data_IF_964587127691
#
_entry.id   IF_964587127691
#
_cell.length_a   1.000
_cell.length_b   1.000
_cell.length_c   1.000
_cell.angle_alpha   90.00
_cell.angle_beta   90.00
_cell.angle_gamma   90.00
#
_symmetry.space_group_name_H-M   'P 1'
#
loop_
_entity.id
_entity.type
_entity.pdbx_description
1 polymer ?
#
# COMPACT_ATOMS: atom_id res chain seq x y z
N UNK A 1 -10.48 -7.48 3.13
CA UNK A 1 -10.25 -6.23 3.94
C UNK A 1 -10.79 -5.20 2.81
N UNK A 2 -11.36 -3.78 3.11
CA UNK A 2 -11.69 -2.92 2.25
C UNK A 2 -10.14 -1.71 2.05
N UNK A 3 -10.02 -1.33 1.15
CA UNK A 3 -8.64 -0.91 0.39
C UNK A 3 -8.27 0.30 1.36
N UNK A 4 -9.53 1.58 2.03
CA UNK A 4 -9.07 2.07 2.73
C UNK A 4 -8.28 1.50 4.37
N UNK A 5 -8.65 -0.04 4.82
CA UNK A 5 -8.49 -0.48 6.13
C UNK A 5 -6.67 -1.08 4.99
N UNK A 6 -6.22 -1.42 4.21
CA UNK A 6 -5.27 -2.00 3.74
C UNK A 6 -3.95 -1.25 3.78
N UNK A 7 -4.58 0.68 3.22
CA UNK A 7 -3.67 1.46 3.25
C UNK A 7 -3.26 2.24 4.31
N UNK A 8 -4.28 2.16 5.27
CA UNK A 8 -4.28 2.37 7.13
C UNK A 8 -3.20 1.29 7.78
N UNK A 9 -3.35 -0.12 7.54
CA UNK A 9 -2.81 -0.75 7.71
C UNK A 9 -0.96 -0.74 7.78
N UNK A 10 -0.75 -0.92 6.43
CA UNK A 10 0.56 -0.62 5.62
C UNK A 10 0.98 0.49 6.74
N UNK A 11 0.49 1.70 6.66
CA UNK A 11 1.04 3.20 7.09
C UNK A 11 1.18 2.69 8.58
N UNK A 12 0.29 2.07 9.15
CA UNK A 12 0.38 2.14 10.41
C UNK A 12 1.70 1.13 11.06
N UNK A 13 1.54 0.55 10.20
CA UNK A 13 3.11 -0.99 10.82
C UNK A 13 4.23 -0.13 10.50
N UNK A 14 4.15 1.17 9.68
CA UNK A 14 5.59 2.05 9.57
C UNK A 14 5.64 2.79 11.43
N UNK A 15 4.97 3.27 12.18
CA UNK A 15 5.16 3.73 13.19
C UNK A 15 6.49 3.41 13.87
N UNK A 16 7.18 4.55 14.41
CA UNK A 16 8.47 4.83 14.83
C UNK A 16 9.51 4.51 14.22
N UNK A 17 9.31 4.24 12.26
CA UNK A 17 9.95 4.32 12.15
C UNK A 17 11.15 5.97 11.85
N UNK A 18 12.91 5.54 11.66
CA UNK A 18 13.65 6.77 12.08
C UNK A 18 13.97 7.13 10.58
N UNK A 19 14.66 8.23 9.57
CA UNK A 19 15.14 7.71 8.91
C UNK A 19 16.73 8.17 9.28
N UNK A 20 17.47 8.20 8.26
CA UNK A 20 18.86 7.34 8.55
C UNK A 20 20.21 8.96 7.99
N UNK A 21 21.12 8.76 9.08
CA UNK A 21 22.24 9.93 8.44
C UNK A 21 22.82 9.09 7.37
N UNK A 22 23.34 10.32 6.83
CA UNK A 22 24.49 9.93 5.46
C UNK A 22 25.70 9.01 5.48
N UNK A 23 26.13 9.09 6.81
CA UNK A 23 27.29 8.07 7.80
C UNK A 23 26.76 7.06 7.65
N UNK A 24 25.45 6.25 7.94
CA UNK A 24 24.96 5.22 8.36
C UNK A 24 24.29 4.51 6.83
N UNK A 25 24.27 5.36 5.95
CA UNK A 25 23.67 5.06 4.96
C UNK A 25 24.92 4.40 3.72
N UNK A 26 25.73 5.63 3.89
CA UNK A 26 26.77 5.26 3.07
C UNK A 26 27.97 4.13 3.31
N UNK A 27 28.01 4.01 4.59
CA UNK A 27 28.77 1.95 5.32
C UNK A 27 27.88 1.12 5.03
N UNK A 28 26.41 1.34 5.11
CA UNK A 28 25.65 0.55 4.93
C UNK A 28 24.20 0.52 4.17
N UNK A 29 24.05 0.67 3.06
CA UNK A 29 22.64 1.33 2.54
C UNK A 29 21.44 0.44 2.67
N UNK A 30 21.77 -1.03 3.10
CA UNK A 30 20.77 -1.52 3.48
C UNK A 30 19.80 -1.41 4.42
N UNK A 31 20.51 -0.23 5.19
CA UNK A 31 20.36 0.33 6.43
C UNK A 31 18.66 0.80 6.89
N UNK A 32 18.65 1.21 5.22
CA UNK A 32 16.95 1.91 4.95
C UNK A 32 15.89 0.99 5.13
N UNK A 33 15.74 -0.16 5.46
CA UNK A 33 15.33 -1.40 5.72
C UNK A 33 15.21 -1.42 7.39
N UNK A 34 15.94 -0.91 8.05
CA UNK A 34 15.83 -1.16 9.44
C UNK A 34 15.25 0.34 10.13
N UNK A 35 14.23 -0.53 10.80
CA UNK A 35 13.52 0.78 11.02
C UNK A 35 13.89 1.43 12.09
N UNK A 36 14.80 1.56 13.19
CA UNK A 36 15.19 2.52 13.79
C UNK A 36 16.59 2.55 14.20
N UNK A 37 18.12 1.72 13.66
CA UNK A 37 18.98 1.84 13.62
C UNK A 37 19.56 2.89 12.80
N UNK A 38 20.58 3.29 13.07
CA UNK A 38 21.28 4.64 11.61
C UNK A 38 20.29 6.23 11.83
N UNK A 39 19.73 5.83 12.50
CA UNK A 39 19.22 7.74 12.89
C UNK A 39 19.99 8.47 12.70
N UNK A 40 19.54 9.51 11.76
CA UNK A 40 20.06 11.22 11.13
C UNK A 40 19.22 11.98 10.99
N UNK A 41 19.56 13.38 10.30
CA UNK A 41 18.55 14.19 9.82
C UNK A 41 18.89 14.19 8.08
N UNK A 42 19.22 13.19 7.61
CA UNK A 42 19.53 13.68 6.27
C UNK A 42 18.73 12.78 5.31
N UNK A 43 17.18 12.77 5.48
CA UNK A 43 16.43 12.07 4.88
C UNK A 43 16.37 11.41 4.54
N UNK A 44 17.45 10.09 4.69
CA UNK A 44 17.35 8.90 4.12
C UNK A 44 16.85 7.89 4.27
N UNK A 45 16.05 7.38 3.40
CA UNK A 45 14.42 6.18 3.72
C UNK A 45 14.11 5.46 2.82
N UNK A 46 14.11 4.31 3.08
CA UNK A 46 12.99 3.77 2.35
C UNK A 46 12.38 3.78 1.42
N UNK A 47 11.41 5.05 1.54
CA UNK A 47 10.38 5.34 1.04
C UNK A 47 10.58 6.16 0.03
N UNK A 48 11.69 7.24 -0.02
CA UNK A 48 12.04 7.43 -0.82
C UNK A 48 13.20 6.99 -2.06
N UNK A 49 13.73 5.83 -1.54
CA UNK A 49 14.11 4.93 -2.17
C UNK A 49 13.70 4.55 -2.99
N UNK A 50 12.34 3.39 -2.42
CA UNK A 50 11.50 3.09 -3.38
C UNK A 50 10.86 3.57 -4.45
N UNK A 51 10.33 4.98 -4.02
CA UNK A 51 10.01 6.07 -4.71
C UNK A 51 10.48 6.55 -6.25
N UNK A 52 11.76 6.73 -5.60
CA UNK A 52 12.50 7.08 -6.88
C UNK A 52 12.86 6.20 -7.46
N UNK A 53 13.15 5.36 -6.89
CA UNK A 53 13.44 4.09 -8.23
C UNK A 53 12.20 3.70 -8.85
N UNK A 54 11.01 4.07 -8.66
CA UNK A 54 9.91 4.30 -9.73
C UNK A 54 9.59 5.05 -10.47
N UNK A 55 9.96 6.69 -9.91
CA UNK A 55 9.95 7.71 -10.20
C UNK A 55 11.25 8.77 -10.55
N UNK A 56 12.48 8.39 -10.90
CA UNK A 56 13.76 9.33 -10.40
C UNK A 56 13.55 10.75 -11.05
N UNK A 57 12.98 10.88 -12.22
CA UNK A 57 12.61 12.45 -12.67
C UNK A 57 11.72 13.42 -11.82
N UNK A 58 11.08 12.92 -10.26
CA UNK A 58 10.14 13.50 -9.45
C UNK A 58 10.01 13.55 -8.41
N UNK A 59 10.33 11.97 -7.93
CA UNK A 59 10.50 11.57 -6.82
C UNK A 59 12.20 11.72 -6.23
N UNK A 60 12.96 13.32 -5.50
CA UNK A 60 14.26 13.02 -5.34
C UNK A 60 14.63 12.16 -3.86
N UNK A 61 15.80 11.86 -3.99
CA UNK A 61 16.21 11.14 -2.76
C UNK A 61 18.04 11.27 -2.79
N UNK A 62 17.83 11.63 -1.07
CA UNK A 62 17.33 11.72 -0.22
C UNK A 62 16.66 13.55 -0.09
N UNK A 63 15.21 13.50 0.59
CA UNK A 63 14.65 14.40 0.15
C UNK A 63 13.70 14.52 1.45
N UNK A 64 12.55 15.32 1.69
CA UNK A 64 11.95 15.93 2.37
C UNK A 64 10.91 14.53 2.33
N UNK A 65 9.95 13.70 2.92
CA UNK A 65 9.28 12.62 2.63
C UNK A 65 8.25 12.31 2.82
N UNK A 66 7.79 13.95 3.42
CA UNK A 66 6.12 13.74 3.93
C UNK A 66 5.10 12.89 3.32
N UNK A 67 4.91 13.22 2.00
CA UNK A 67 4.61 13.23 0.68
C UNK A 67 4.52 12.19 -0.13
N UNK A 68 6.01 11.82 -0.05
CA UNK A 68 6.39 10.82 -0.80
C UNK A 68 6.27 9.50 0.26
N UNK A 69 6.35 9.69 1.56
CA UNK A 69 5.50 8.39 2.34
C UNK A 69 4.10 8.22 1.93
N UNK A 70 3.59 8.86 2.19
CA UNK A 70 1.86 8.99 2.12
C UNK A 70 1.21 8.24 0.57
N UNK A 71 2.37 8.36 -0.98
CA UNK A 71 2.30 7.92 -1.73
C UNK A 71 2.83 6.83 -1.98
N UNK A 72 4.09 5.90 -1.34
CA UNK A 72 4.56 4.74 -0.81
C UNK A 72 3.70 4.26 -0.14
N UNK A 73 2.79 4.30 0.78
CA UNK A 73 2.10 3.49 1.71
C UNK A 73 0.77 2.96 0.36
N UNK A 74 -0.13 4.15 -0.63
CA UNK A 74 -0.41 3.90 -1.59
C UNK A 74 0.12 2.51 -2.53
N UNK A 75 1.20 2.85 -3.07
CA UNK A 75 1.87 1.98 -4.12
C UNK A 75 2.06 0.90 -3.54
N UNK A 76 2.49 0.60 -2.01
CA UNK A 76 2.27 -0.55 -1.78
C UNK A 76 1.57 -0.97 -1.27
N UNK A 77 0.66 -0.87 -0.92
CA UNK A 77 -0.91 -1.09 -1.15
C UNK A 77 -1.50 -1.90 -2.43
N UNK A 78 -1.56 -1.09 -3.14
CA UNK A 78 -2.25 -1.28 -4.76
C UNK A 78 -1.37 -1.02 -6.45
N UNK A 79 0.04 -0.79 -6.08
CA UNK A 79 0.58 -1.00 -7.06
C UNK A 79 0.68 0.55 -7.62
N UNK A 80 1.29 0.90 -8.71
CA UNK A 80 1.77 2.15 -9.47
C UNK A 80 0.01 3.03 -9.96
N UNK A 81 -0.22 1.80 -10.84
CA UNK A 81 -1.41 2.45 -11.65
C UNK A 81 -3.02 2.65 -10.56
N UNK A 82 -2.80 1.92 -9.83
CA UNK A 82 -4.07 1.55 -8.58
C UNK A 82 -3.99 2.86 -7.89
N UNK A 83 -2.77 3.60 -7.47
CA UNK A 83 -2.26 4.19 -6.52
C UNK A 83 -2.56 5.85 -6.74
N UNK A 84 -2.09 5.83 -8.43
CA UNK A 84 -1.89 6.96 -8.84
C UNK A 84 -4.32 7.32 -9.63
N UNK A 85 -4.40 6.50 -9.30
CA UNK A 85 -5.87 6.60 -9.42
C UNK A 85 -6.93 6.95 -7.98
N UNK A 86 -6.26 6.27 -7.05
CA UNK A 86 -6.73 6.87 -5.97
C UNK A 86 -6.11 8.35 -5.34
N UNK A 87 -4.67 8.43 -5.41
CA UNK A 87 -4.29 9.75 -4.94
C UNK A 87 -4.62 11.04 -5.85
N UNK A 88 -5.45 10.32 -7.39
CA UNK A 88 -6.35 11.86 -7.93
C UNK A 88 -5.35 11.87 -9.13
N UNK A 89 -4.20 11.40 -9.13
CA UNK A 89 -2.98 12.08 -10.05
C UNK A 89 -1.70 10.84 -9.95
N UNK A 90 -0.50 11.55 -10.34
CA UNK A 90 0.60 11.09 -10.15
C UNK A 90 1.33 11.37 -9.00
N UNK A 91 2.17 10.59 -8.51
CA UNK A 91 3.28 10.44 -7.68
C UNK A 91 3.77 11.91 -7.62
N UNK A 92 4.36 12.40 -6.41
CA UNK A 92 4.78 13.89 -6.23
C UNK A 92 5.54 13.71 -4.82
N UNK A 93 6.87 14.40 -4.50
CA UNK A 93 7.41 15.12 -3.87
C UNK A 93 7.23 16.14 -3.13
N UNK A 94 6.31 16.49 -3.58
CA UNK A 94 5.80 17.79 -3.53
C UNK A 94 4.14 18.07 -2.93
N UNK A 95 4.15 18.53 -1.56
CA UNK A 95 2.62 18.20 -0.97
C UNK A 95 2.04 19.56 -1.84
N UNK A 96 2.20 20.80 -1.99
CA UNK A 96 1.70 21.51 -2.55
C UNK A 96 0.82 21.28 -3.87
N UNK A 97 2.13 20.32 -4.79
CA UNK A 97 0.91 19.82 -5.74
C UNK A 97 0.26 18.56 -5.70
N UNK A 98 0.40 17.54 -4.62
CA UNK A 98 -0.18 16.09 -4.07
C UNK A 98 -1.79 17.43 -3.66
N UNK A 99 -1.92 18.44 -2.94
CA UNK A 99 -3.01 19.07 -2.78
C UNK A 99 -3.88 19.69 -4.22
N UNK A 100 -2.85 20.00 -5.03
CA UNK A 100 -3.85 20.47 -6.59
C UNK A 100 -4.33 19.24 -7.09
N UNK A 101 -3.75 18.31 -6.86
CA UNK A 101 -4.15 16.96 -8.02
C UNK A 101 -6.09 16.88 -6.98
N UNK A 102 -6.04 16.09 -5.88
CA UNK A 102 -7.47 16.69 -5.18
C UNK A 102 -8.23 17.51 -5.47
N UNK A 103 -8.01 19.20 -5.94
CA UNK A 103 -8.78 20.09 -5.97
C UNK A 103 -9.15 20.00 -7.58
N UNK A 104 -7.95 19.66 -8.39
CA UNK A 104 -8.87 19.09 -9.72
C UNK A 104 -9.49 18.37 -10.06
N UNK A 105 -9.80 17.64 -9.42
CA UNK A 105 -10.42 16.17 -9.59
C UNK A 105 -11.92 16.58 -8.18
N UNK A 106 -12.21 17.75 -7.86
CA UNK A 106 -13.07 18.13 -6.87
C UNK A 106 -13.22 16.92 -5.64
N UNK A 107 -11.88 16.41 -5.42
CA UNK A 107 -12.40 15.46 -4.16
C UNK A 107 -11.13 16.42 -2.46
N UNK A 108 -11.51 17.19 -2.61
CA UNK A 108 -11.02 18.28 -1.73
C UNK A 108 -12.37 18.64 -0.78
N UNK A 109 -11.84 18.08 0.84
CA UNK A 109 -13.04 18.43 1.52
C UNK A 109 -12.51 19.21 2.79
N UNK A 110 -13.39 19.59 3.75
CA UNK A 110 -13.08 20.76 5.15
C UNK A 110 -13.31 19.57 6.18
N UNK A 111 -13.67 18.56 6.15
CA UNK A 111 -14.47 17.18 7.21
C UNK A 111 -13.33 16.26 6.54
N UNK A 112 -12.60 16.15 7.86
CA UNK A 112 -11.94 15.01 7.95
C UNK A 112 -12.85 13.21 7.84
N UNK A 113 -12.18 12.61 6.95
CA UNK A 113 -12.51 10.97 6.77
C UNK A 113 -11.60 10.09 7.17
N UNK A 114 -11.98 8.97 7.38
CA UNK A 114 -11.14 8.06 7.48
C UNK A 114 -10.15 7.54 6.17
N UNK A 115 -9.20 7.37 6.04
CA UNK A 115 -8.02 7.46 4.68
C UNK A 115 -8.24 8.44 3.67
N UNK A 116 -8.26 9.46 4.40
CA UNK A 116 -8.13 10.78 3.98
C UNK A 116 -6.52 11.27 4.11
N UNK A 117 -5.68 11.37 2.98
CA UNK A 117 -4.67 12.48 2.91
C UNK A 117 -4.92 13.81 3.65
N UNK A 118 -4.35 14.16 5.09
CA UNK A 118 -4.43 15.76 5.38
C UNK A 118 -3.48 16.14 4.95
N UNK A 119 -3.52 17.73 4.79
CA UNK A 119 -2.94 18.80 4.01
C UNK A 119 -2.55 19.96 5.44
N UNK A 120 -1.55 20.23 5.62
CA UNK A 120 -1.30 21.00 6.86
C UNK A 120 -0.32 22.20 6.14
N UNK A 121 -0.76 23.75 7.03
CA UNK A 121 0.16 24.72 6.54
C UNK A 121 0.86 25.36 7.50
N UNK A 122 2.19 25.96 7.12
CA UNK A 122 3.20 26.43 8.08
C UNK A 122 2.32 27.82 8.38
N UNK A 123 2.98 28.79 9.26
CA UNK A 123 2.54 29.94 10.17
C UNK A 123 2.18 30.96 8.52
N UNK A 124 2.89 30.82 7.37
CA UNK A 124 2.61 31.51 6.19
C UNK A 124 1.35 31.65 5.54
N UNK A 125 0.57 30.28 5.98
CA UNK A 125 -0.72 29.62 5.32
C UNK A 125 -0.75 28.58 3.84
N UNK A 126 1.46 28.65 3.42
CA UNK A 126 1.51 27.97 2.42
C UNK A 126 1.53 26.36 2.93
N UNK A 127 1.01 25.11 2.50
CA UNK A 127 0.80 24.36 2.30
C UNK A 127 2.49 23.46 2.66
N UNK A 128 2.49 22.72 3.51
CA UNK A 128 4.01 22.14 3.87
C UNK A 128 4.33 20.82 4.66
N UNK A 129 3.17 20.18 4.78
CA UNK A 129 2.85 18.97 5.32
C UNK A 129 1.68 18.10 4.87
N UNK A 130 2.03 16.47 5.35
CA UNK A 130 1.19 15.71 4.91
C UNK A 130 0.76 15.02 5.98
N UNK A 131 -0.08 14.14 5.92
CA UNK A 131 -0.17 12.58 6.11
C UNK A 131 -1.57 11.96 6.07
N UNK A 132 -2.02 10.61 6.70
CA UNK A 132 -2.95 9.71 6.64
C UNK A 132 -3.57 9.93 7.29
N UNK A 133 -5.07 9.74 7.36
CA UNK A 133 -5.98 9.86 8.50
C UNK A 133 -6.52 8.58 8.81
N UNK A 134 -6.30 7.97 9.86
CA UNK A 134 -6.77 6.45 10.27
C UNK A 134 -7.40 6.02 11.33
N UNK A 135 -8.04 7.66 11.92
CA UNK A 135 -8.88 7.57 12.43
C UNK A 135 -9.87 8.97 12.84
N UNK A 136 -10.95 8.87 13.49
CA UNK A 136 -11.80 10.11 13.24
C UNK A 136 -12.67 9.79 14.66
N UNK A 137 -12.91 10.77 15.16
CA UNK A 137 -14.18 10.88 16.41
C UNK A 137 -14.97 12.25 16.31
N UNK A 138 -15.40 12.40 17.34
CA UNK A 138 -16.62 13.57 17.26
C UNK A 138 -15.28 14.94 17.37
N UNK A 139 -14.67 14.92 17.97
CA UNK A 139 -13.72 16.18 18.20
C UNK A 139 -12.22 16.16 17.69
N UNK A 140 -11.83 15.24 17.29
CA UNK A 140 -10.76 14.55 16.86
C UNK A 140 -10.45 14.43 15.50
N UNK A 141 -9.23 14.01 14.97
CA UNK A 141 -8.71 13.25 13.70
C UNK A 141 -7.57 12.52 14.18
N UNK A 142 -7.00 11.68 13.77
CA UNK A 142 -6.10 11.20 13.96
C UNK A 142 -4.99 10.71 12.70
N UNK A 143 -3.61 11.23 12.45
CA UNK A 143 -2.73 10.92 11.46
C UNK A 143 -1.76 9.64 11.64
N UNK A 144 -1.31 9.09 11.26
CA UNK A 144 -0.07 8.30 10.22
C UNK A 144 1.03 9.47 9.62
N UNK A 145 1.61 9.26 9.87
CA UNK A 145 2.57 10.98 9.20
C UNK A 145 4.10 10.66 9.14
N UNK A 146 4.72 10.73 7.82
CA UNK A 146 6.14 10.50 7.56
C UNK A 146 6.65 11.90 7.81
N UNK A 147 7.91 11.80 7.90
CA UNK A 147 8.55 13.02 8.35
C UNK A 147 8.05 14.11 9.10
N UNK A 148 8.07 13.49 10.32
CA UNK A 148 7.06 14.31 11.39
C UNK A 148 7.62 14.14 12.63
N UNK A 149 7.88 14.74 13.74
CA UNK A 149 8.49 15.00 15.11
C UNK A 149 7.59 13.92 15.64
N UNK A 150 8.64 12.95 16.44
CA UNK A 150 7.87 12.57 17.68
C UNK A 150 8.70 12.31 18.83
N UNK A 151 8.65 12.33 19.94
CA UNK A 151 9.22 12.46 21.15
C UNK A 151 9.94 10.84 21.14
N UNK A 152 10.56 9.99 19.99
CA UNK A 152 11.14 8.96 20.03
C UNK A 152 12.34 9.28 19.63
N UNK A 153 13.32 9.64 20.36
CA UNK A 153 14.94 9.43 19.65
C UNK A 153 15.48 10.38 19.33
N UNK A 154 15.27 11.59 19.80
CA UNK A 154 15.95 13.21 19.73
C UNK A 154 16.17 12.90 17.56
N UNK A 155 15.32 12.85 17.35
CA UNK A 155 15.15 13.46 15.37
C UNK A 155 13.83 14.29 15.35
N UNK A 156 14.16 15.39 15.93
CA UNK A 156 12.26 16.36 16.05
C UNK A 156 12.85 17.43 14.89
N UNK A 157 14.04 17.64 14.74
CA UNK A 157 14.61 18.77 13.97
C UNK A 157 14.09 19.20 12.68
N UNK A 158 14.41 18.02 11.88
CA UNK A 158 13.73 17.75 10.56
C UNK A 158 12.74 17.20 10.43
N UNK A 159 11.95 16.73 11.97
CA UNK A 159 10.72 16.44 11.30
C UNK A 159 10.82 14.33 11.38
N UNK A 160 12.10 13.65 11.58
CA UNK A 160 12.91 12.71 10.96
C UNK A 160 12.10 11.10 11.13
N UNK A 161 10.89 11.09 11.16
CA UNK A 161 10.26 9.60 11.52
C UNK A 161 9.05 9.74 11.31
N UNK A 162 8.08 8.16 11.00
CA UNK A 162 7.13 8.33 11.16
C UNK A 162 6.37 7.94 12.26
N UNK A 163 5.31 9.32 12.88
CA UNK A 163 4.68 9.09 14.03
C UNK A 163 3.03 9.58 13.77
N UNK A 164 2.51 8.51 14.96
CA UNK A 164 1.49 8.82 15.31
C UNK A 164 0.65 10.42 15.83
N UNK A 165 -0.59 10.82 15.38
CA UNK A 165 -0.36 12.35 15.63
C UNK A 165 -2.17 12.45 15.94
N UNK A 166 -2.49 13.30 16.97
CA UNK A 166 -3.97 13.51 16.60
C UNK A 166 -4.11 15.34 16.90
N UNK A 167 -5.02 15.35 16.18
CA UNK A 167 -5.44 16.83 15.97
C UNK A 167 -6.79 17.21 16.30
N UNK A 168 -7.54 18.51 16.67
CA UNK A 168 -8.86 18.74 17.02
C UNK A 168 -9.54 18.94 15.30
N UNK A 169 -10.07 18.85 15.51
CA UNK A 169 -11.22 18.89 13.94
C UNK A 169 -10.90 20.29 13.46
N UNK A 170 -10.99 21.49 14.45
CA UNK A 170 -10.26 22.77 14.40
C UNK A 170 -9.40 23.51 13.83
N UNK A 171 -8.34 22.56 14.24
CA UNK A 171 -7.12 22.64 14.13
C UNK A 171 -6.48 24.14 13.11
N UNK A 172 -6.04 24.73 13.43
CA UNK A 172 -6.31 26.18 12.53
C UNK A 172 -5.12 26.06 11.22
N UNK A 173 -4.10 25.23 11.65
CA UNK A 173 -3.22 24.57 10.23
C UNK A 173 -3.76 23.26 9.32
N UNK A 174 -4.78 23.17 9.25
CA UNK A 174 -5.09 22.15 8.14
C UNK A 174 -5.80 23.38 7.35
N UNK A 175 -5.08 23.10 6.13
CA UNK A 175 -5.51 23.34 4.89
C UNK A 175 -6.34 22.89 4.28
N UNK A 176 -6.71 21.50 4.46
CA UNK A 176 -8.16 20.48 3.98
C UNK A 176 -7.35 18.96 4.12
N UNK A 177 -8.62 18.41 3.34
CA UNK A 177 -8.43 16.93 3.11
C UNK A 177 -8.50 16.71 1.50
N UNK A 178 -7.53 16.08 1.29
CA UNK A 178 -7.40 15.09 -0.29
C UNK A 178 -8.70 13.50 0.31
N UNK A 179 -9.51 13.42 -0.48
CA UNK A 179 -10.23 12.08 -0.49
C UNK A 179 -9.96 11.00 -1.49
N UNK A 180 -8.94 9.84 -1.35
CA UNK A 180 -8.86 9.17 -2.08
C UNK A 180 -10.10 8.32 -2.92
N UNK A 181 -9.97 7.99 -3.99
CA UNK A 181 -11.35 7.34 -4.84
C UNK A 181 -11.05 5.80 -4.30
N UNK A 182 -11.49 5.55 -3.35
CA UNK A 182 -11.57 3.75 -2.77
C UNK A 182 -12.50 2.76 -3.19
N UNK A 183 -13.82 4.04 -3.90
CA UNK A 183 -14.88 3.09 -4.41
C UNK A 183 -14.54 2.72 -5.45
N UNK A 184 -13.16 3.08 -6.24
CA UNK A 184 -12.48 2.78 -7.46
C UNK A 184 -12.80 1.54 -7.43
N UNK A 185 -11.67 1.19 -6.42
CA UNK A 185 -11.07 -0.27 -5.99
C UNK A 185 -12.30 -1.39 -5.77
N UNK A 186 -13.36 -1.06 -4.44
CA UNK A 186 -14.26 -1.33 -4.06
C UNK A 186 -14.90 -2.03 -5.41
N UNK A 187 -15.52 -0.88 -6.75
CA UNK A 187 -15.98 -1.44 -7.88
C UNK A 187 -14.80 -2.81 -8.29
N UNK A 188 -14.06 -2.57 -8.47
CA UNK A 188 -13.32 -3.53 -9.01
C UNK A 188 -13.33 -5.11 -8.27
N UNK A 189 -13.29 -5.27 -7.47
CA UNK A 189 -13.55 -6.35 -6.53
C UNK A 189 -15.22 -6.89 -7.08
N UNK A 190 -14.88 -8.38 -7.18
CA UNK A 190 -16.61 -9.06 -7.97
C UNK A 190 -17.73 -8.46 -6.81
N UNK A 191 -19.03 -7.74 -6.77
CA UNK A 191 -19.91 -7.57 -5.87
C UNK A 191 -20.11 -9.05 -5.00
N UNK A 192 -19.81 -8.88 -3.81
CA UNK A 192 -20.32 -10.45 -3.03
C UNK A 192 -21.37 -10.96 -3.55
N UNK A 193 -21.26 -12.04 -4.20
CA UNK A 193 -22.26 -13.14 -4.51
C UNK A 193 -23.50 -13.26 -3.47
N UNK A 194 -24.81 -12.83 -3.79
CA UNK A 194 -25.80 -12.95 -2.76
C UNK A 194 -25.69 -14.35 -2.10
N UNK A 195 -25.53 -14.42 -0.92
CA UNK A 195 -25.92 -15.80 -0.26
C UNK A 195 -27.14 -16.38 -0.71
N UNK A 196 -26.88 -17.67 -1.79
CA UNK A 196 -27.98 -18.39 -1.91
C UNK A 196 -27.84 -19.05 -0.78
N UNK A 197 -29.08 -19.00 -0.54
CA UNK A 197 -30.06 -20.06 0.64
C UNK A 197 -29.76 -21.60 0.33
N UNK A 198 -28.86 -22.22 1.37
CA UNK A 198 -28.41 -23.97 1.63
C UNK A 198 -29.98 -24.19 0.98
N UNK A 199 -29.68 -24.59 -0.32
CA UNK A 199 -30.37 -25.91 -0.81
C UNK A 199 -30.20 -27.01 0.28
N UNK A 200 -31.90 -27.83 0.59
CA UNK A 200 -31.73 -28.69 1.22
C UNK A 200 -31.23 -29.75 1.55
N UNK A 201 -30.55 -30.76 1.95
CA UNK A 201 -29.56 -32.00 1.45
C UNK A 201 -30.42 -32.95 0.84
N UNK A 202 -29.44 -33.31 -0.06
CA UNK A 202 -30.13 -34.83 -0.92
C UNK A 202 -29.12 -36.05 -0.18
N UNK A 203 -29.43 -37.21 -0.89
CA UNK A 203 -29.07 -38.19 -0.01
C UNK A 203 -27.49 -38.61 -0.69
N UNK A 204 -26.78 -39.19 0.80
CA UNK A 204 -25.32 -39.90 0.46
C UNK A 204 -25.46 -40.87 -1.26
N UNK A 205 -24.33 -40.71 -2.00
CA UNK A 205 -24.16 -41.98 -2.43
C UNK A 205 -22.28 -41.78 -2.61
N UNK A 206 -22.00 -42.90 -2.04
CA UNK A 206 -19.80 -43.41 -2.07
C UNK A 206 -19.50 -43.31 -3.30
N UNK A 207 -18.08 -42.99 -2.88
CA UNK A 207 -17.34 -43.67 -3.42
C UNK A 207 -16.26 -42.67 -3.50
N UNK A 208 -15.01 -42.66 -2.87
CA UNK A 208 -13.63 -42.21 -3.12
C UNK A 208 -12.90 -42.72 -4.35
N UNK A 209 -12.66 -41.30 -5.14
CA UNK A 209 -11.54 -41.55 -6.17
C UNK A 209 -10.52 -40.50 -5.66
N UNK A 210 -9.22 -41.02 -6.00
CA UNK A 210 -8.02 -40.47 -5.92
C UNK A 210 -8.18 -39.44 -6.96
N UNK A 211 -7.86 -38.23 -5.61
CA UNK A 211 -7.65 -36.69 -6.13
C UNK A 211 -6.80 -36.45 -7.14
N UNK A 212 -6.93 -36.66 -8.51
CA UNK A 212 -5.57 -36.20 -9.23
C UNK A 212 -5.44 -34.89 -9.35
N UNK A 213 -3.77 -34.53 -9.12
CA UNK A 213 -3.57 -33.20 -8.96
C UNK A 213 -3.67 -32.63 -10.66
N UNK A 214 -4.74 -31.76 -10.62
CA UNK A 214 -4.98 -31.00 -11.73
C UNK A 214 -4.31 -30.12 -12.29
N UNK A 215 -2.92 -29.68 -13.28
CA UNK A 215 -2.51 -28.25 -13.24
C UNK A 215 -2.84 -27.89 -14.33
N UNK A 216 -2.08 -26.33 -14.16
CA UNK A 216 -2.60 -25.44 -15.10
C UNK A 216 -2.16 -25.38 -16.73
N UNK A 217 -2.78 -25.19 -17.67
CA UNK A 217 -1.84 -25.21 -18.80
C UNK A 217 -0.84 -24.34 -19.03
N UNK A 218 0.27 -24.67 -19.50
CA UNK A 218 1.26 -24.18 -19.44
C UNK A 218 1.71 -22.95 -20.40
N UNK A 219 2.37 -21.61 -19.80
CA UNK A 219 2.48 -20.13 -20.10
C UNK A 219 3.33 -20.36 -21.05
N UNK A 220 3.44 -20.21 -21.95
CA UNK A 220 4.52 -19.87 -23.16
C UNK A 220 5.02 -18.79 -23.53
N UNK A 221 4.13 -17.65 -22.89
CA UNK A 221 4.59 -16.53 -23.22
C UNK A 221 5.68 -15.40 -22.21
N UNK A 222 6.77 -14.84 -23.06
CA UNK A 222 7.39 -13.80 -22.10
C UNK A 222 7.39 -12.62 -20.66
N UNK A 223 5.69 -12.74 -20.41
CA UNK A 223 5.55 -11.68 -19.39
C UNK A 223 6.18 -12.01 -17.78
N UNK A 224 6.40 -11.10 -17.49
CA UNK A 224 6.60 -11.15 -16.24
C UNK A 224 5.93 -11.50 -14.69
N UNK A 225 4.82 -11.22 -15.08
CA UNK A 225 3.25 -10.95 -14.58
C UNK A 225 2.68 -12.27 -14.27
N UNK A 226 2.23 -13.50 -12.69
CA UNK A 226 1.45 -14.41 -12.65
C UNK A 226 -0.36 -13.68 -13.06
N UNK A 227 -0.53 -12.61 -13.17
CA UNK A 227 -1.64 -11.97 -13.04
C UNK A 227 -1.93 -12.52 -14.72
N UNK A 228 -1.26 -11.83 -15.34
CA UNK A 228 -1.38 -11.57 -17.26
C UNK A 228 -1.28 -13.09 -17.61
N UNK A 229 -0.49 -13.59 -17.04
CA UNK A 229 -0.03 -15.20 -17.58
C UNK A 229 -1.25 -15.88 -17.15
N UNK A 230 -2.13 -15.83 -15.80
CA UNK A 230 -2.87 -16.75 -15.57
C UNK A 230 -4.53 -15.93 -16.40
N UNK A 231 -4.28 -14.83 -16.91
CA UNK A 231 -5.38 -14.45 -17.42
C UNK A 231 -5.14 -14.26 -19.00
N UNK A 232 -3.95 -14.93 -19.59
CA UNK A 232 -3.44 -15.21 -20.75
C UNK A 232 -3.84 -16.46 -21.13
N UNK A 233 -4.24 -17.23 -20.08
CA UNK A 233 -4.61 -18.93 -20.21
C UNK A 233 -5.84 -19.43 -19.86
N UNK A 234 -6.81 -17.82 -19.85
CA UNK A 234 -8.57 -18.28 -19.28
C UNK A 234 -8.83 -18.23 -17.95
N UNK A 235 -7.75 -17.73 -17.15
CA UNK A 235 -7.93 -18.05 -15.33
C UNK A 235 -8.47 -17.06 -14.75
N UNK A 236 -8.59 -17.45 -13.84
CA UNK A 236 -9.13 -16.62 -12.53
C UNK A 236 -7.43 -15.43 -12.22
N UNK A 237 -7.57 -14.41 -12.03
CA UNK A 237 -6.55 -13.45 -11.75
C UNK A 237 -6.54 -12.95 -10.16
N UNK A 238 -7.65 -13.22 -9.45
CA UNK A 238 -8.31 -12.57 -8.41
C UNK A 238 -6.78 -12.87 -6.93
N UNK A 239 -6.84 -11.58 -5.86
CA UNK A 239 -5.97 -12.29 -5.71
C UNK A 239 -6.31 -13.86 -4.21
N UNK A 240 -7.56 -13.65 -4.33
CA UNK A 240 -8.23 -15.22 -3.52
C UNK A 240 -7.65 -16.05 -3.84
N UNK A 241 -7.85 -16.10 -5.25
CA UNK A 241 -7.67 -17.18 -6.33
C UNK A 241 -6.10 -17.63 -6.23
N UNK A 242 -5.53 -16.92 -5.90
CA UNK A 242 -4.17 -16.56 -6.07
C UNK A 242 -3.65 -17.24 -5.02
N UNK A 243 -3.67 -16.85 -3.64
CA UNK A 243 -3.93 -17.54 -2.10
C UNK A 243 -4.35 -18.80 -2.22
N UNK A 244 -5.33 -19.52 -2.99
CA UNK A 244 -5.72 -20.51 -2.81
C UNK A 244 -4.30 -21.46 -4.00
N UNK A 245 -3.95 -21.00 -4.46
CA UNK A 245 -3.02 -21.63 -5.68
C UNK A 245 -1.56 -21.71 -5.10
N UNK A 246 -1.24 -20.32 -4.45
CA UNK A 246 -0.37 -20.36 -3.38
C UNK A 246 0.05 -21.67 -2.20
N UNK A 247 -0.68 -21.87 -1.38
CA UNK A 247 -1.25 -22.41 -0.86
C UNK A 247 -0.64 -24.59 -1.37
N UNK A 248 -1.72 -24.32 -2.53
CA UNK A 248 -2.03 -25.73 -3.28
C UNK A 248 -0.46 -26.39 -3.56
N UNK A 249 0.32 -24.70 -4.03
CA UNK A 249 1.70 -25.49 -4.38
C UNK A 249 3.26 -25.56 -3.30
N UNK A 250 2.67 -24.92 -2.29
CA UNK A 250 3.45 -24.65 -1.16
C UNK A 250 4.16 -23.58 -1.11
N UNK A 251 4.07 -22.65 -1.66
CA UNK A 251 4.29 -21.02 -1.63
C UNK A 251 4.40 -20.46 -0.54
N UNK A 252 3.17 -20.73 -0.04
CA UNK A 252 2.71 -20.35 1.22
C UNK A 252 2.33 -21.04 2.08
N UNK A 253 2.17 -21.06 3.51
CA UNK A 253 1.51 -22.55 4.60
C UNK A 253 -0.43 -22.14 4.63
N UNK A 254 -0.19 -20.64 4.63
CA UNK A 254 -1.97 -20.27 4.72
C UNK A 254 -2.00 -19.46 3.98
N UNK A 255 -3.80 -18.61 3.53
CA UNK A 255 -4.07 -18.34 2.41
C UNK A 255 -3.38 -16.61 3.59
N UNK A 256 -3.52 -16.17 4.52
CA UNK A 256 -3.06 -15.22 4.74
C UNK A 256 -1.57 -14.90 5.14
N UNK A 257 -1.40 -15.66 4.57
CA UNK A 257 0.61 -15.71 4.75
C UNK A 257 0.78 -15.01 3.04
N UNK A 258 0.22 -15.24 1.87
CA UNK A 258 0.27 -15.03 0.53
C UNK A 258 -0.37 -13.37 0.41
N UNK A 259 0.67 -12.71 0.40
CA UNK A 259 0.18 -10.69 0.18
C UNK A 259 0.40 -10.67 -1.18
N UNK A 260 1.09 -11.72 -2.20
CA UNK A 260 0.94 -11.11 -3.53
C UNK A 260 2.58 -10.62 -3.52
N UNK A 261 3.94 -10.92 -3.08
CA UNK A 261 4.84 -10.40 -3.01
C UNK A 261 5.41 -10.49 -4.60
N UNK A 262 6.59 -9.90 -4.52
CA UNK A 262 7.13 -10.03 -6.04
C UNK A 262 7.56 -11.56 -6.03
N UNK A 263 8.28 -11.99 -5.02
CA UNK A 263 9.26 -13.21 -4.98
C UNK A 263 7.74 -14.42 -5.21
N UNK A 264 6.40 -14.52 -4.10
CA UNK A 264 5.51 -15.29 -4.24
C UNK A 264 5.12 -15.43 -5.78
N UNK A 265 4.84 -14.41 -6.47
CA UNK A 265 4.11 -14.07 -7.65
C UNK A 265 5.20 -14.72 -8.73
N UNK A 266 6.72 -14.76 -8.47
CA UNK A 266 7.80 -14.87 -9.52
C UNK A 266 7.73 -16.42 -9.62
N UNK A 267 7.83 -17.08 -8.08
CA UNK A 267 7.73 -18.64 -8.02
C UNK A 267 6.47 -19.20 -8.26
N UNK A 268 5.08 -18.57 -8.62
CA UNK A 268 3.58 -18.82 -8.66
C UNK A 268 4.12 -19.04 -10.71
N UNK A 269 4.61 -17.58 -10.94
CA UNK A 269 5.04 -17.76 -12.68
C UNK A 269 5.98 -18.52 -12.89
N UNK A 270 6.72 -18.82 -12.11
CA UNK A 270 7.81 -20.10 -12.63
C UNK A 270 7.48 -21.69 -12.35
N UNK A 271 6.75 -21.79 -11.72
CA UNK A 271 5.83 -23.05 -11.85
C UNK A 271 4.92 -23.16 -13.36
N UNK A 272 4.21 -22.19 -13.41
CA UNK A 272 3.28 -21.90 -14.34
C UNK A 272 3.74 -21.86 -15.77
N UNK A 273 4.92 -21.63 -15.91
CA UNK A 273 5.68 -21.43 -17.35
C UNK A 273 6.36 -22.92 -17.29
N UNK A 274 6.99 -23.99 -16.27
CA UNK A 274 7.28 -25.26 -16.25
C UNK A 274 6.18 -25.89 -16.30
N UNK A 275 4.95 -25.97 -16.62
CA UNK A 275 3.75 -26.48 -16.44
C UNK A 275 3.73 -27.08 -15.25
N UNK A 276 4.12 -26.50 -13.68
CA UNK A 276 3.95 -27.35 -12.78
C UNK A 276 3.23 -26.96 -11.59
N UNK A 277 2.38 -25.73 -12.26
CA UNK A 277 1.65 -24.77 -11.36
C UNK A 277 0.23 -26.10 -11.12
N UNK A 278 -0.23 -26.23 -9.79
CA UNK A 278 -1.25 -26.87 -9.24
C UNK A 278 -2.34 -26.38 -9.25
N UNK A 279 -3.14 -26.40 -9.53
CA UNK A 279 -4.98 -25.90 -9.40
C UNK A 279 -5.01 -26.04 -8.18
N UNK A 280 -5.97 -25.22 -7.11
CA UNK A 280 -6.21 -25.55 -6.14
C UNK A 280 -7.56 -25.89 -5.80
#
# INVERSE_FOLDING_TARGET
MKAVEKVISIALAEDGYVEKSTAAYKQNPKILDNKTAGAGYDNWTKYGRDMHAIYPGIMDFPAWWCDCFVDWCFYKAFGVSNAKKLLAGDFNDYTVASAQLYKNKGAWYKSPQVGDQVFFTNVKGGICHTGLVYAVDANRFYTIEGNTSAAVRGVEFNGGCVAKKSYSRSYARVAGFGRPNYAYLDSLEPAPVPKVAAPAPKPKASTAKKDEVKYFKKYEGNGVSIVEALKSIGCNTSLAYRKDISVANGITRTKDTYIGSVDQNTEMLDLLKKGKLKRP
#
